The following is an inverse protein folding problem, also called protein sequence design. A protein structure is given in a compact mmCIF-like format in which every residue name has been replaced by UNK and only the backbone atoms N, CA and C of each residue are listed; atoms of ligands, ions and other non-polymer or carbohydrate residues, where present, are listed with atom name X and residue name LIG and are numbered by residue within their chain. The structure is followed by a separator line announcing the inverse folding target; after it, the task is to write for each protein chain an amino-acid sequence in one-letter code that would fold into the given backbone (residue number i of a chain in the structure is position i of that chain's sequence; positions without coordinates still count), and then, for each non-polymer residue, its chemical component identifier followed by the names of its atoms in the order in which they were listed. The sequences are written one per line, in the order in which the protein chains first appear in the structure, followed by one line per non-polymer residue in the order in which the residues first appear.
data_IF_982759528440
#
_entry.id   IF_982759528440
#
_cell.length_a   1.000
_cell.length_b   1.000
_cell.length_c   1.000
_cell.angle_alpha   90.00
_cell.angle_beta   90.00
_cell.angle_gamma   90.00
#
_symmetry.space_group_name_H-M   'P 1'
#
loop_
_entity.id
_entity.type
_entity.pdbx_description
1 polymer ?
#
# COMPACT_ATOMS: atom_id res chain seq x y z
N UNK A 1 -19.42 14.05 18.00
CA UNK A 1 -19.30 14.61 15.75
C UNK A 1 -20.12 13.34 14.81
N UNK A 2 -20.80 14.93 14.19
CA UNK A 2 -21.91 13.86 13.40
C UNK A 2 -21.51 12.96 12.31
N UNK A 3 -21.96 11.39 12.10
CA UNK A 3 -21.68 10.25 11.47
C UNK A 3 -21.54 11.33 9.90
N UNK A 4 -22.32 12.38 9.33
CA UNK A 4 -22.17 12.72 7.94
C UNK A 4 -20.64 13.32 7.79
N UNK A 5 -20.43 14.04 8.61
CA UNK A 5 -18.95 14.97 8.74
C UNK A 5 -17.73 13.67 8.96
N UNK A 6 -17.94 12.31 10.02
CA UNK A 6 -16.60 11.89 10.08
C UNK A 6 -16.38 10.88 8.64
N UNK A 7 -17.77 10.69 7.95
CA UNK A 7 -18.02 9.73 6.42
C UNK A 7 -17.20 10.69 5.27
N UNK A 8 -17.38 11.93 5.29
CA UNK A 8 -16.99 13.29 4.50
C UNK A 8 -15.39 12.90 4.61
N UNK A 9 -14.92 13.22 5.89
CA UNK A 9 -13.47 13.41 6.28
C UNK A 9 -12.80 12.14 5.48
N UNK A 10 -13.58 10.85 5.91
CA UNK A 10 -12.65 9.72 5.46
C UNK A 10 -12.95 9.49 3.58
N UNK A 11 -14.09 10.16 3.34
CA UNK A 11 -14.11 9.84 1.64
C UNK A 11 -12.77 11.31 1.33
N UNK A 12 -13.04 12.20 1.84
CA UNK A 12 -11.79 13.46 1.39
C UNK A 12 -10.66 12.68 1.38
N UNK A 13 -10.01 12.25 3.07
CA UNK A 13 -8.57 11.52 3.21
C UNK A 13 -8.37 10.46 2.09
N UNK A 14 -9.24 9.47 1.98
CA UNK A 14 -9.21 8.47 1.13
C UNK A 14 -8.68 9.06 0.05
N UNK A 15 -9.71 10.01 -0.86
CA UNK A 15 -9.33 10.80 -1.92
C UNK A 15 -8.14 11.22 -2.30
N UNK A 16 -7.39 11.93 -1.40
CA UNK A 16 -6.32 12.67 -0.96
C UNK A 16 -5.21 11.29 -1.44
N UNK A 17 -5.34 10.23 -0.13
CA UNK A 17 -4.69 9.73 -0.42
C UNK A 17 -4.43 8.75 -1.54
N UNK A 18 -5.04 8.23 -2.52
CA UNK A 18 -5.19 8.03 -3.90
C UNK A 18 -4.51 8.78 -4.64
N UNK A 19 -5.32 10.24 -4.96
CA UNK A 19 -4.59 11.06 -5.67
C UNK A 19 -2.77 11.00 -5.58
N UNK A 20 -2.70 11.16 -4.02
CA UNK A 20 -1.04 11.77 -4.02
C UNK A 20 -0.15 10.06 -4.36
N UNK A 21 -0.83 9.08 -4.06
CA UNK A 21 -0.39 7.61 -5.05
C UNK A 21 -0.19 7.69 -6.23
N UNK A 22 -1.10 8.27 -6.96
CA UNK A 22 -1.30 8.06 -8.76
C UNK A 22 -0.42 9.22 -9.24
N UNK A 23 -0.49 10.34 -8.35
CA UNK A 23 0.77 11.52 -8.50
C UNK A 23 2.22 11.00 -8.49
N UNK A 24 2.64 10.03 -7.26
CA UNK A 24 3.85 9.71 -7.34
C UNK A 24 4.28 8.63 -7.81
N UNK A 25 3.01 8.03 -8.72
CA UNK A 25 2.86 6.86 -10.04
C UNK A 25 3.48 7.50 -10.75
N UNK A 26 2.99 8.15 -11.66
CA UNK A 26 2.46 8.84 -12.95
C UNK A 26 3.37 10.33 -12.98
N UNK A 27 3.31 11.11 -11.75
CA UNK A 27 4.31 12.47 -11.95
C UNK A 27 5.42 12.10 -11.74
N UNK A 28 5.98 11.44 -10.44
CA UNK A 28 7.37 10.98 -10.07
C UNK A 28 7.89 9.83 -10.71
N UNK A 29 7.27 9.07 -11.45
CA UNK A 29 7.91 8.16 -12.18
C UNK A 29 8.26 6.93 -10.89
N UNK A 30 7.35 6.84 -10.06
CA UNK A 30 7.68 5.93 -8.46
C UNK A 30 6.69 4.34 -9.02
N UNK A 31 7.41 3.40 -9.52
CA UNK A 31 6.17 2.33 -10.03
C UNK A 31 5.77 2.10 -8.24
N UNK A 32 4.33 1.41 -8.19
CA UNK A 32 3.89 0.98 -7.02
C UNK A 32 4.43 -0.45 -6.96
N UNK A 33 4.88 -0.82 -5.48
CA UNK A 33 4.77 -2.55 -5.21
C UNK A 33 3.60 -3.38 -5.07
N UNK A 34 2.97 -4.64 -5.43
CA UNK A 34 1.99 -5.30 -5.22
C UNK A 34 1.58 -4.98 -3.71
N UNK A 35 2.07 -4.73 -2.45
CA UNK A 35 1.44 -4.52 -1.28
C UNK A 35 0.65 -2.94 -1.43
N UNK A 36 1.57 -1.64 -1.92
CA UNK A 36 1.04 -0.44 -2.55
C UNK A 36 -0.52 -0.15 -3.28
N UNK A 37 -0.55 -1.83 -4.51
CA UNK A 37 -1.55 -1.70 -4.45
C UNK A 37 -3.34 -2.18 -3.67
N UNK A 38 -2.75 -3.07 -2.92
CA UNK A 38 -3.60 -3.61 -2.21
C UNK A 38 -4.28 -2.92 -1.30
N UNK A 39 -3.21 -1.52 -0.80
CA UNK A 39 -3.78 -0.73 -0.05
C UNK A 39 -4.82 -0.01 -0.76
N UNK A 40 -4.34 0.42 -2.15
CA UNK A 40 -5.55 1.40 -2.45
C UNK A 40 -6.78 0.82 -3.12
N UNK A 41 -7.53 -0.46 -3.11
CA UNK A 41 -8.65 -0.97 -3.21
C UNK A 41 -9.57 -0.59 -1.92
N UNK A 42 -9.15 -0.60 -0.38
CA UNK A 42 -9.86 -0.02 0.53
C UNK A 42 -10.30 1.38 0.44
N UNK A 43 -9.34 1.96 -0.26
CA UNK A 43 -9.81 3.56 -0.36
C UNK A 43 -10.53 3.78 -1.03
N UNK A 44 -10.65 3.11 -2.58
CA UNK A 44 -11.71 2.95 -3.11
C UNK A 44 -12.84 2.53 -3.08
N UNK A 45 -13.03 1.58 -2.29
CA UNK A 45 -14.11 1.28 -1.88
C UNK A 45 -14.86 1.84 -0.95
N UNK A 46 -13.98 2.52 0.16
CA UNK A 46 -14.68 3.58 1.27
C UNK A 46 -15.29 4.76 0.60
N UNK A 47 -14.50 5.58 -0.62
CA UNK A 47 -14.74 6.47 -1.22
C UNK A 47 -16.58 5.74 -1.94
N UNK A 48 -16.57 4.78 -2.67
CA UNK A 48 -17.76 4.75 -3.14
C UNK A 48 -18.84 4.33 -2.44
N UNK A 49 -18.58 3.39 -1.05
CA UNK A 49 -20.04 2.98 0.26
C UNK A 49 -20.01 4.39 0.71
N UNK A 50 -18.83 5.48 1.08
CA UNK A 50 -19.45 6.53 2.05
C UNK A 50 -20.20 7.65 0.93
N UNK A 51 -19.84 8.11 -0.25
CA UNK A 51 -20.68 8.04 -1.26
C UNK A 51 -22.04 8.03 -1.05
N UNK A 52 -22.29 6.36 -1.58
CA UNK A 52 -23.67 5.68 -1.21
C UNK A 52 -23.96 6.32 0.35
N UNK A 53 -23.53 6.32 0.96
CA UNK A 53 -24.14 6.36 2.80
C UNK A 53 -24.24 7.93 2.35
N UNK A 54 -23.68 8.39 2.12
CA UNK A 54 -24.07 10.24 2.19
C UNK A 54 -25.14 10.11 1.39
N UNK A 55 -26.16 10.12 0.24
CA UNK A 55 -27.16 10.06 -0.37
C UNK A 55 -28.23 8.89 0.49
N UNK A 56 -28.13 7.36 0.86
CA UNK A 56 -28.89 6.67 1.71
C UNK A 56 -29.48 7.01 3.19
N UNK A 57 -28.16 7.57 3.90
CA UNK A 57 -28.17 7.69 5.16
C UNK A 57 -28.50 6.31 5.92
N UNK A 58 -27.96 5.56 5.53
CA UNK A 58 -28.35 3.54 5.99
C UNK A 58 -27.02 3.34 6.93
N UNK A 59 -27.44 3.64 8.53
CA UNK A 59 -26.37 3.55 9.12
C UNK A 59 -25.24 2.21 8.90
N UNK A 60 -25.95 1.10 8.71
CA UNK A 60 -25.40 -0.55 8.45
C UNK A 60 -24.16 0.19 7.44
N UNK A 61 -24.31 1.05 6.25
CA UNK A 61 -23.22 1.02 5.19
C UNK A 61 -21.92 1.88 5.17
N UNK A 62 -22.52 2.91 6.78
CA UNK A 62 -21.38 4.01 7.23
C UNK A 62 -20.10 3.30 7.77
N UNK A 63 -20.63 1.30 7.95
CA UNK A 63 -19.69 0.28 8.63
C UNK A 63 -18.59 0.13 7.78
N UNK A 64 -19.12 -0.33 6.27
CA UNK A 64 -18.18 -0.33 5.09
C UNK A 64 -17.35 0.38 4.91
N UNK A 65 -17.31 2.31 4.97
CA UNK A 65 -16.08 2.70 4.47
C UNK A 65 -14.77 2.61 5.71
N UNK A 66 -15.35 2.39 7.26
CA UNK A 66 -14.60 1.99 8.31
C UNK A 66 -14.02 0.83 8.27
N UNK A 67 -14.28 -0.44 8.03
CA UNK A 67 -13.68 -1.30 7.77
C UNK A 67 -13.07 -1.55 6.93
N UNK A 68 -12.76 -0.88 5.77
CA UNK A 68 -12.29 -0.74 4.41
C UNK A 68 -10.98 -0.10 4.83
N UNK A 69 -10.90 1.03 5.01
CA UNK A 69 -9.75 1.92 6.05
C UNK A 69 -9.16 1.58 6.69
N UNK A 70 -9.66 0.81 7.71
CA UNK A 70 -9.04 -0.02 8.96
C UNK A 70 -8.34 -1.65 8.30
N UNK A 71 -8.85 -2.21 7.62
CA UNK A 71 -7.96 -2.65 6.45
C UNK A 71 -6.93 -2.22 5.83
N UNK A 72 -6.80 -1.41 5.38
CA UNK A 72 -5.84 -0.37 4.45
C UNK A 72 -4.84 -0.29 5.70
N UNK A 73 -5.07 0.13 6.85
CA UNK A 73 -4.33 0.52 7.59
C UNK A 73 -3.40 -0.71 8.38
N UNK A 74 -3.95 -1.37 8.68
CA UNK A 74 -3.66 -2.93 8.93
C UNK A 74 -2.52 -3.30 7.31
N UNK A 75 -2.70 -3.49 5.90
CA UNK A 75 -1.54 -3.43 5.19
C UNK A 75 -1.06 -2.75 5.43
N UNK A 76 -0.74 -1.58 5.71
CA UNK A 76 0.18 -0.19 5.54
C UNK A 76 0.87 -0.92 6.92
N UNK A 77 0.63 -1.20 8.06
CA UNK A 77 1.19 -1.62 9.15
C UNK A 77 2.02 -2.82 8.75
N UNK A 78 1.66 -3.34 8.28
CA UNK A 78 2.16 -4.93 7.78
C UNK A 78 3.47 -4.74 6.75
N UNK A 79 3.03 -3.43 5.74
CA UNK A 79 4.37 -3.29 4.88
C UNK A 79 5.67 -2.48 5.85
N UNK A 80 4.86 -1.61 6.18
CA UNK A 80 5.91 -0.94 6.80
C UNK A 80 7.07 -1.70 8.09
N UNK A 81 6.72 -2.99 8.54
CA UNK A 81 7.12 -4.01 8.98
C UNK A 81 7.97 -4.43 8.30
N UNK A 82 7.88 -4.93 7.12
CA UNK A 82 8.75 -5.58 6.16
C UNK A 82 9.62 -4.41 5.92
N UNK A 83 9.82 -3.50 5.24
CA UNK A 83 10.43 -1.87 5.57
C UNK A 83 11.52 -1.96 6.10
N UNK A 84 10.65 -2.09 7.15
CA UNK A 84 11.65 -1.83 8.52
C UNK A 84 12.42 -3.63 8.71
N UNK A 85 12.51 -4.49 7.98
CA UNK A 85 13.25 -5.80 8.39
C UNK A 85 12.64 -6.44 9.49
N UNK A 86 11.52 -6.21 10.18
CA UNK A 86 11.04 -6.78 11.38
C UNK A 86 10.70 -8.62 11.44
N UNK A 87 9.78 -8.32 9.71
CA UNK A 87 9.18 -9.72 9.16
C UNK A 87 9.47 -9.99 7.29
N UNK A 88 10.23 -10.84 7.36
CA UNK A 88 10.06 -11.32 5.58
C UNK A 88 8.94 -11.11 4.89
N UNK A 89 8.94 -10.43 3.51
CA UNK A 89 7.97 -9.82 2.80
C UNK A 89 7.52 -11.56 1.92
N UNK A 90 6.42 -11.26 1.90
CA UNK A 90 5.78 -12.29 0.80
C UNK A 90 6.50 -12.56 -0.30
N UNK A 91 7.11 -13.77 -0.78
CA UNK A 91 7.97 -13.96 -1.93
C UNK A 91 7.42 -13.49 -3.43
N UNK A 92 5.65 -12.74 -3.32
CA UNK A 92 5.46 -12.22 -4.52
C UNK A 92 5.78 -10.54 -4.13
N UNK A 93 6.50 -10.05 -3.15
CA UNK A 93 7.04 -9.09 -2.98
C UNK A 93 8.50 -8.92 -2.26
N UNK A 94 9.27 -9.43 -2.41
CA UNK A 94 10.48 -9.60 -2.37
C UNK A 94 11.39 -10.47 -2.99
N UNK A 95 12.25 -10.66 -3.59
CA UNK A 95 13.31 -11.33 -3.98
C UNK A 95 13.45 -12.70 -3.50
N UNK A 96 12.98 -13.69 -3.79
CA UNK A 96 13.92 -14.92 -2.34
C UNK A 96 15.03 -15.04 -2.27
N UNK A 97 15.14 -16.00 -1.22
CA UNK A 97 17.01 -16.01 -1.20
C UNK A 97 16.93 -17.01 -2.24
N UNK A 98 18.44 -16.51 -3.11
CA UNK A 98 18.87 -17.03 -4.15
C UNK A 98 19.76 -18.39 -3.37
N UNK A 99 20.01 -18.41 -2.17
CA UNK A 99 20.68 -19.43 -1.49
C UNK A 99 20.25 -21.45 -1.93
N UNK A 100 20.93 -21.72 -2.97
CA UNK A 100 20.74 -23.31 -3.60
C UNK A 100 19.77 -23.33 -4.48
N UNK A 101 19.23 -22.69 -5.25
CA UNK A 101 18.61 -22.77 -6.74
C UNK A 101 19.35 -23.37 -8.11
N UNK A 102 18.62 -23.97 -8.68
CA UNK A 102 18.94 -24.34 -9.92
C UNK A 102 18.96 -23.31 -11.22
N UNK A 103 19.58 -23.52 -12.21
CA UNK A 103 19.92 -22.33 -13.04
C UNK A 103 18.66 -22.15 -13.76
N UNK A 104 17.65 -23.04 -13.84
CA UNK A 104 16.62 -22.53 -14.52
C UNK A 104 15.52 -22.27 -13.57
N UNK A 105 15.47 -22.34 -12.05
CA UNK A 105 15.09 -22.06 -11.40
C UNK A 105 15.12 -20.18 -10.96
N UNK A 106 16.62 -19.99 -11.23
CA UNK A 106 16.77 -19.02 -11.10
C UNK A 106 16.53 -17.86 -11.95
N UNK A 107 16.27 -18.14 -13.12
CA UNK A 107 15.95 -17.83 -14.52
C UNK A 107 14.75 -17.20 -14.14
N UNK A 108 13.77 -18.38 -14.22
CA UNK A 108 12.30 -18.49 -13.85
C UNK A 108 12.38 -16.95 -12.92
N UNK A 109 12.80 -17.01 -12.23
CA UNK A 109 12.72 -15.94 -10.61
C UNK A 109 13.14 -14.73 -11.31
N UNK A 110 14.04 -14.42 -12.02
CA UNK A 110 14.33 -13.48 -12.78
C UNK A 110 13.40 -12.81 -13.48
N UNK A 111 12.78 -13.73 -14.18
CA UNK A 111 11.65 -13.30 -15.72
C UNK A 111 10.23 -13.05 -14.51
N UNK A 112 10.31 -13.32 -13.80
CA UNK A 112 8.40 -13.07 -12.92
C UNK A 112 9.02 -12.10 -11.89
N UNK A 113 10.37 -11.86 -11.19
CA UNK A 113 10.24 -10.75 -10.34
C UNK A 113 9.73 -9.49 -10.41
N UNK A 114 9.19 -8.89 -9.29
CA UNK A 114 8.12 -7.87 -9.55
C UNK A 114 9.20 -6.86 -10.35
N UNK A 115 8.58 -5.77 -10.56
CA UNK A 115 9.83 -4.22 -11.35
C UNK A 115 10.37 -3.53 -10.26
N UNK A 116 9.44 -4.15 -9.19
CA UNK A 116 9.62 -2.88 -7.28
C UNK A 116 9.41 -3.76 -6.36
N UNK A 117 10.47 -4.01 -5.61
CA UNK A 117 10.07 -5.21 -4.37
C UNK A 117 9.58 -3.85 -3.14
N UNK A 118 8.63 -5.28 -2.25
CA UNK A 118 8.15 -4.45 -1.40
C UNK A 118 9.37 -3.86 -0.03
N UNK A 119 10.38 -4.29 -0.17
CA UNK A 119 11.65 -4.42 0.96
C UNK A 119 12.68 -3.09 0.03
N UNK A 120 12.12 -3.05 -0.79
CA UNK A 120 12.77 -1.38 -1.44
C UNK A 120 12.56 0.06 -1.16
N UNK A 121 12.79 0.86 -0.75
CA UNK A 121 12.55 1.95 -0.23
C UNK A 121 12.27 3.11 -1.09
N UNK A 122 11.73 3.96 -2.21
CA UNK A 122 12.04 4.59 -3.27
C UNK A 122 12.18 5.90 -2.91
N UNK A 123 11.45 6.04 -1.41
CA UNK A 123 11.64 7.59 -0.67
C UNK A 123 11.50 7.94 0.10
N UNK A 124 11.61 8.53 1.11
CA UNK A 124 11.84 8.70 2.44
C UNK A 124 11.37 10.44 3.17
N UNK A 125 10.42 10.73 3.39
CA UNK A 125 10.51 11.96 4.17
C UNK A 125 10.48 12.13 6.08
N UNK A 126 11.49 12.74 6.39
CA UNK A 126 11.70 12.89 8.09
C UNK A 126 11.69 11.26 8.45
N UNK A 127 12.42 10.21 8.02
CA UNK A 127 12.83 9.05 8.53
C UNK A 127 11.66 7.98 8.45
N UNK A 128 10.20 9.18 8.51
CA UNK A 128 8.86 7.94 9.30
C UNK A 128 8.69 7.71 7.10
N UNK A 129 8.49 6.87 6.85
CA UNK A 129 8.69 6.00 5.33
C UNK A 129 7.29 6.50 4.65
N UNK A 130 7.15 7.03 3.83
CA UNK A 130 6.14 7.15 2.92
C UNK A 130 6.59 6.11 1.95
N UNK A 131 8.04 5.88 1.90
CA UNK A 131 8.81 5.00 1.13
C UNK A 131 10.12 5.47 1.28
N UNK A 132 11.07 4.47 2.51
CA UNK A 132 12.36 4.54 3.19
C UNK A 132 13.37 4.22 1.94
N UNK A 133 14.23 5.24 2.08
CA UNK A 133 15.83 4.57 1.13
C UNK A 133 16.83 4.65 2.27
N UNK A 134 16.84 3.40 2.84
CA UNK A 134 18.23 3.06 3.53
C UNK A 134 19.35 3.08 2.39
N UNK A 135 19.94 3.59 2.21
CA UNK A 135 21.19 3.48 1.50
C UNK A 135 21.94 1.96 2.26
N UNK A 136 22.08 0.69 1.60
CA UNK A 136 22.77 -0.46 2.05
C UNK A 136 23.88 0.19 2.05
N UNK A 137 24.71 -0.40 3.58
CA UNK A 137 26.04 -0.28 3.33
C UNK A 137 26.55 -1.36 2.83
N UNK A 138 26.98 -1.30 1.68
CA UNK A 138 27.61 -2.34 0.74
C UNK A 138 28.35 -1.77 -0.09
N UNK A 139 29.93 -1.28 0.42
CA UNK A 139 31.16 -1.39 -0.12
C UNK A 139 31.63 -2.31 0.47
#
# INVERSE_FOLDING_TARGET
MNQKRLTFIAILGSALLLLGALGFQYLGGLPPCKLCYWQRYPHVLAIIFGVIYSYTSIGTIAFIPAVATFSSAGVGAYHFGIEQGFWPGPNTCSSGSINNMSTDALIEQIMSAPLTKCDEVLWSFLNICLLYTSPSPRD
#
